data_IF_166335063494
#
_entry.id   IF_166335063494
#
_cell.length_a   1.000
_cell.length_b   1.000
_cell.length_c   1.000
_cell.angle_alpha   90.00
_cell.angle_beta   90.00
_cell.angle_gamma   90.00
#
_symmetry.space_group_name_H-M   'P 1'
#
loop_
_entity.id
_entity.type
_entity.pdbx_description
1 polymer ?
#
# COMPACT_ATOMS: atom_id res chain seq x y z
N UNK A 1 -14.40 1.41 -11.73
CA UNK A 1 -15.06 0.57 -11.52
C UNK A 1 -14.23 0.15 -10.07
N UNK A 2 -15.06 0.36 -9.04
CA UNK A 2 -14.11 0.02 -7.53
C UNK A 2 -14.59 -1.51 -7.58
N UNK A 3 -14.17 -2.39 -6.92
CA UNK A 3 -14.34 -3.97 -6.62
C UNK A 3 -15.26 -4.06 -5.28
N UNK A 4 -16.14 -4.50 -6.01
CA UNK A 4 -17.27 -4.77 -4.43
C UNK A 4 -17.28 -5.82 -3.83
N UNK A 5 -16.17 -5.70 -3.15
CA UNK A 5 -15.07 -6.71 -2.59
C UNK A 5 -15.05 -6.57 -0.86
N UNK A 6 -14.90 -5.38 -1.04
CA UNK A 6 -15.10 -4.62 0.51
C UNK A 6 -15.95 -3.83 1.44
N UNK A 7 -16.81 -3.87 1.20
CA UNK A 7 -18.02 -3.94 1.88
C UNK A 7 -19.11 -4.83 1.91
N UNK A 8 -19.00 -5.79 1.40
CA UNK A 8 -19.72 -7.23 1.95
C UNK A 8 -19.21 -7.90 3.13
N UNK A 9 -17.75 -7.52 2.93
CA UNK A 9 -17.13 -8.19 4.11
C UNK A 9 -17.50 -8.01 5.78
N UNK A 10 -18.22 -6.62 5.73
CA UNK A 10 -18.97 -5.81 6.75
C UNK A 10 -19.83 -6.32 7.95
N UNK A 11 -20.46 -7.15 7.03
CA UNK A 11 -22.05 -7.28 7.86
C UNK A 11 -21.73 -9.15 7.82
N UNK A 12 -21.16 -9.82 7.64
CA UNK A 12 -20.93 -11.18 8.01
C UNK A 12 -20.06 -11.20 9.30
N UNK A 13 -18.86 -10.17 9.67
CA UNK A 13 -18.36 -10.14 10.68
C UNK A 13 -18.93 -10.04 11.59
N UNK A 14 -19.99 -9.04 11.77
CA UNK A 14 -21.21 -8.43 12.70
C UNK A 14 -21.78 -9.64 13.80
N UNK A 15 -22.17 -10.85 12.38
CA UNK A 15 -22.86 -11.85 12.92
C UNK A 15 -21.54 -13.10 13.35
N UNK A 16 -20.61 -12.60 13.07
CA UNK A 16 -19.80 -14.25 13.72
C UNK A 16 -19.42 -13.43 14.68
N UNK A 17 -18.98 -11.92 15.50
CA UNK A 17 -18.76 -11.95 16.54
C UNK A 17 -19.85 -11.84 17.89
N UNK A 18 -21.18 -12.02 17.17
CA UNK A 18 -22.42 -11.84 18.27
C UNK A 18 -22.32 -12.99 18.71
N UNK A 19 -21.77 -14.16 17.98
CA UNK A 19 -21.95 -15.71 18.09
C UNK A 19 -21.12 -16.04 19.01
N UNK A 20 -19.69 -15.48 19.40
CA UNK A 20 -18.67 -15.59 20.00
C UNK A 20 -18.96 -15.01 21.26
N UNK A 21 -19.44 -13.54 21.69
CA UNK A 21 -19.56 -13.49 22.94
C UNK A 21 -20.44 -14.47 23.49
N UNK A 22 -21.05 -14.85 22.91
CA UNK A 22 -22.36 -15.55 23.65
C UNK A 22 -21.84 -17.31 24.46
N UNK A 23 -20.52 -17.72 23.73
CA UNK A 23 -20.12 -18.46 23.88
C UNK A 23 -18.76 -18.15 25.20
N UNK A 24 -18.65 -17.55 25.29
CA UNK A 24 -17.47 -16.75 26.00
C UNK A 24 -17.87 -17.04 27.83
N UNK A 25 -19.29 -16.10 28.10
CA UNK A 25 -20.26 -16.33 29.12
C UNK A 25 -20.92 -17.43 29.75
N UNK A 26 -20.59 -18.86 29.33
CA UNK A 26 -21.13 -20.35 29.43
C UNK A 26 -19.84 -20.66 30.38
N UNK A 27 -19.03 -20.11 30.47
CA UNK A 27 -17.44 -20.93 30.93
C UNK A 27 -17.24 -20.27 32.02
N UNK A 28 -17.32 -19.27 33.02
CA UNK A 28 -17.09 -18.60 34.25
C UNK A 28 -17.64 -18.85 35.26
N UNK A 29 -18.39 -20.26 35.62
CA UNK A 29 -18.66 -20.78 36.87
C UNK A 29 -19.01 -22.17 36.64
N UNK A 30 -17.81 -22.73 37.43
CA UNK A 30 -17.20 -23.80 38.39
C UNK A 30 -15.65 -23.68 38.39
N UNK A 31 -15.45 -23.69 39.48
CA UNK A 31 -14.25 -24.58 40.37
C UNK A 31 -13.64 -23.32 41.34
N UNK A 32 -13.98 -23.61 42.27
CA UNK A 32 -13.44 -23.19 43.95
C UNK A 32 -12.98 -24.70 44.44
N UNK A 33 -11.71 -24.78 44.83
CA UNK A 33 -11.43 -25.64 45.67
C UNK A 33 -10.41 -26.30 45.51
N UNK A 34 -8.88 -25.97 46.62
CA UNK A 34 -8.15 -26.79 47.03
C UNK A 34 -6.53 -26.63 46.25
N UNK A 35 -5.90 -25.86 47.15
CA UNK A 35 -4.25 -25.96 47.71
C UNK A 35 -3.05 -26.83 47.10
N UNK A 36 -2.23 -26.51 47.13
CA UNK A 36 -0.80 -26.37 47.55
C UNK A 36 0.13 -27.70 46.62
N UNK A 37 1.15 -27.47 46.16
CA UNK A 37 2.60 -27.68 46.76
C UNK A 37 3.66 -28.17 45.52
N UNK A 38 4.64 -27.28 45.38
CA UNK A 38 6.25 -27.38 45.04
C UNK A 38 6.56 -27.77 43.68
N UNK A 39 6.84 -26.65 43.24
CA UNK A 39 8.46 -26.29 42.42
C UNK A 39 8.70 -27.74 41.75
N UNK A 40 8.94 -27.43 40.69
CA UNK A 40 10.66 -27.35 39.78
C UNK A 40 10.37 -27.17 38.05
N UNK A 41 11.21 -26.08 38.41
CA UNK A 41 11.85 -25.95 36.31
C UNK A 41 11.16 -26.39 35.15
N UNK A 42 10.39 -25.85 34.51
CA UNK A 42 10.11 -26.05 33.05
C UNK A 42 9.56 -24.74 32.53
N UNK A 43 10.72 -23.71 31.91
CA UNK A 43 9.62 -22.81 30.99
C UNK A 43 9.16 -23.86 30.26
N UNK A 44 8.34 -24.21 29.99
CA UNK A 44 7.02 -24.48 28.63
C UNK A 44 6.73 -23.10 27.82
N UNK A 45 7.39 -22.77 26.95
CA UNK A 45 6.96 -21.66 25.94
C UNK A 45 5.79 -21.99 25.71
N UNK A 46 4.64 -21.16 25.81
CA UNK A 46 3.18 -21.54 25.50
C UNK A 46 3.51 -20.67 23.70
N UNK A 47 3.66 -22.08 23.46
CA UNK A 47 3.44 -21.58 21.53
C UNK A 47 1.99 -21.15 21.41
N UNK A 48 1.74 -20.39 21.68
CA UNK A 48 0.36 -20.11 21.39
C UNK A 48 0.15 -19.63 19.38
N UNK A 49 0.56 -20.94 19.01
CA UNK A 49 -0.09 -21.13 17.41
C UNK A 49 -1.16 -21.14 17.20
N UNK A 50 -2.14 -19.75 17.27
CA UNK A 50 -3.77 -19.58 17.50
C UNK A 50 -3.85 -18.41 16.96
N UNK A 51 -3.02 -17.39 16.92
CA UNK A 51 -3.22 -16.42 16.53
C UNK A 51 -2.69 -15.59 14.77
N UNK A 52 -2.71 -16.64 14.44
CA UNK A 52 -2.14 -16.38 13.14
C UNK A 52 -3.47 -15.56 11.80
N UNK A 53 -4.35 -15.82 12.53
CA UNK A 53 -5.91 -15.87 11.17
C UNK A 53 -6.15 -14.81 11.74
N UNK A 54 -5.94 -13.86 12.38
CA UNK A 54 -6.02 -12.24 12.62
C UNK A 54 -5.10 -11.33 11.89
N UNK A 55 -3.85 -11.44 11.56
CA UNK A 55 -3.04 -11.03 11.49
C UNK A 55 -2.72 -10.86 9.94
N UNK A 56 -3.36 -12.17 8.98
CA UNK A 56 -3.17 -12.30 7.65
C UNK A 56 -4.92 -11.03 7.32
N UNK A 57 -5.22 -10.90 7.72
CA UNK A 57 -6.37 -9.89 7.29
C UNK A 57 -5.96 -8.58 7.11
N UNK A 58 -5.20 -8.12 7.60
CA UNK A 58 -4.24 -6.91 7.38
C UNK A 58 -3.25 -6.30 6.34
N UNK A 59 -2.93 -5.84 5.59
CA UNK A 59 -1.42 -5.30 4.89
C UNK A 59 -0.78 -5.78 5.90
N UNK A 60 0.41 -6.32 5.32
CA UNK A 60 1.84 -5.68 6.06
C UNK A 60 3.08 -5.05 5.14
N UNK A 61 2.55 -5.32 3.47
CA UNK A 61 3.34 -4.78 3.03
C UNK A 61 2.59 -3.66 1.99
N UNK A 62 3.74 -2.71 1.31
CA UNK A 62 2.85 -2.19 -0.06
C UNK A 62 3.96 -2.34 -0.84
N UNK A 63 3.48 -2.68 -2.00
CA UNK A 63 4.53 -3.31 -3.04
C UNK A 63 4.56 -2.45 -4.32
N UNK A 64 5.31 -3.08 -5.83
CA UNK A 64 5.50 -2.67 -7.11
C UNK A 64 5.15 -4.09 -7.44
N UNK A 65 4.33 -4.37 -8.40
CA UNK A 65 3.75 -5.63 -8.74
C UNK A 65 4.22 -5.73 -10.30
N UNK A 66 5.19 -6.28 -10.73
CA UNK A 66 6.35 -6.57 -11.79
C UNK A 66 6.54 -8.20 -12.77
N UNK A 67 4.93 -7.78 -13.89
CA UNK A 67 5.36 -8.81 -14.36
C UNK A 67 6.79 -8.81 -15.72
N UNK A 68 6.87 -10.13 -15.08
CA UNK A 68 8.70 -10.26 -16.52
C UNK A 68 7.88 -10.93 -17.17
N UNK A 69 6.46 -12.22 -17.33
CA UNK A 69 6.66 -12.27 -18.74
C UNK A 69 4.97 -12.74 -18.01
N UNK A 70 4.35 -14.09 -19.21
CA UNK A 70 2.56 -14.55 -18.58
C UNK A 70 2.64 -15.09 -17.59
N UNK A 71 3.88 -16.26 -17.14
CA UNK A 71 4.03 -17.24 -16.42
C UNK A 71 4.76 -16.68 -15.05
N UNK A 72 5.09 -15.60 -14.95
CA UNK A 72 6.02 -14.95 -13.62
C UNK A 72 6.21 -13.74 -13.96
N UNK A 73 6.30 -13.32 -12.62
CA UNK A 73 6.16 -12.22 -11.83
C UNK A 73 6.77 -11.89 -10.43
N UNK A 74 7.88 -10.10 -10.19
CA UNK A 74 7.95 -10.65 -8.50
C UNK A 74 7.19 -9.03 -8.23
N UNK A 75 7.84 -8.68 -6.67
CA UNK A 75 7.15 -7.81 -6.46
C UNK A 75 8.06 -6.98 -5.70
N UNK A 76 8.31 -5.31 -6.38
CA UNK A 76 9.58 -4.95 -5.43
C UNK A 76 8.88 -4.19 -3.98
N UNK A 77 9.36 -4.32 -3.16
CA UNK A 77 9.24 -4.13 -2.02
C UNK A 77 9.36 -2.89 -1.47
N UNK A 78 10.70 -2.14 -1.69
CA UNK A 78 10.82 -0.67 -1.81
C UNK A 78 12.46 -0.66 -2.73
N UNK A 79 12.95 0.24 -2.79
CA UNK A 79 13.98 0.75 -3.70
C UNK A 79 14.97 -0.58 -3.74
N UNK A 80 15.50 -1.55 -2.93
CA UNK A 80 16.16 -1.97 -2.34
C UNK A 80 15.62 -3.25 -2.72
N UNK A 81 15.01 -4.07 -2.39
CA UNK A 81 14.64 -5.15 -1.75
C UNK A 81 13.21 -5.97 -2.77
N UNK A 82 13.59 -6.99 -3.31
CA UNK A 82 12.73 -7.58 -4.34
C UNK A 82 12.05 -9.14 -3.80
N UNK A 83 10.99 -9.46 -3.57
CA UNK A 83 10.15 -10.69 -3.26
C UNK A 83 9.86 -11.70 -4.16
N UNK A 84 9.81 -12.70 -4.17
CA UNK A 84 9.40 -13.68 -5.03
C UNK A 84 7.97 -14.58 -4.58
N UNK A 85 7.35 -14.29 -5.59
CA UNK A 85 5.85 -15.41 -4.54
C UNK A 85 6.18 -17.03 -4.84
N UNK A 86 6.18 -17.96 -3.84
CA UNK A 86 6.31 -19.14 -4.65
C UNK A 86 5.34 -19.79 -4.55
N UNK A 87 3.67 -19.14 -4.17
CA UNK A 87 2.85 -19.27 -4.40
C UNK A 87 1.51 -19.11 -5.79
N UNK A 88 2.38 -18.19 -6.67
CA UNK A 88 1.69 -17.82 -7.51
C UNK A 88 2.51 -17.27 -8.94
N UNK A 89 1.92 -18.08 -10.01
CA UNK A 89 3.03 -18.25 -11.45
C UNK A 89 2.66 -17.23 -12.15
N UNK A 90 1.53 -16.55 -12.79
CA UNK A 90 1.39 -15.36 -13.07
C UNK A 90 0.63 -14.25 -11.99
N UNK A 91 1.39 -12.68 -12.82
CA UNK A 91 0.64 -11.61 -12.13
C UNK A 91 -0.91 -11.73 -12.36
N UNK A 92 -1.64 -11.46 -10.70
CA UNK A 92 -2.81 -11.45 -10.71
C UNK A 92 -3.46 -10.06 -11.82
N UNK A 93 -2.68 -9.24 -11.84
CA UNK A 93 -2.85 -8.20 -12.69
C UNK A 93 -2.93 -7.93 -14.24
N UNK A 94 -2.20 -9.05 -15.12
CA UNK A 94 -1.51 -9.57 -16.06
C UNK A 94 -0.16 -8.31 -16.43
N UNK A 95 -0.10 -7.65 -17.35
CA UNK A 95 1.01 -7.45 -18.05
C UNK A 95 1.41 -5.92 -17.73
N UNK A 96 0.24 -5.65 -16.77
CA UNK A 96 0.34 -4.10 -15.96
C UNK A 96 1.26 -4.23 -14.69
N UNK A 97 2.39 -3.36 -14.67
CA UNK A 97 2.83 -2.71 -13.35
C UNK A 97 2.29 -2.19 -12.53
N UNK A 98 1.62 -2.40 -11.54
CA UNK A 98 0.79 -2.03 -10.63
C UNK A 98 1.35 -1.68 -9.00
N UNK A 99 0.68 -1.02 -8.22
CA UNK A 99 0.99 -0.68 -6.70
C UNK A 99 -0.01 -1.67 -6.18
N UNK A 100 0.11 -2.23 -5.30
CA UNK A 100 -0.49 -2.93 -4.59
C UNK A 100 -0.55 -3.42 -2.69
N UNK A 101 -1.32 -3.01 -2.12
CA UNK A 101 -1.38 -3.69 -0.75
C UNK A 101 -1.10 -5.24 -0.38
N UNK A 102 -0.58 -5.43 0.03
CA UNK A 102 -0.32 -7.24 0.28
C UNK A 102 -0.02 -7.57 2.06
N UNK A 103 -0.32 -9.04 1.84
CA UNK A 103 0.10 -9.18 3.10
C UNK A 103 0.72 -10.96 2.72
N UNK A 104 1.92 -10.80 2.86
CA UNK A 104 2.59 -12.28 2.86
C UNK A 104 3.37 -12.54 3.76
N UNK A 105 3.47 -14.06 3.85
CA UNK A 105 4.54 -14.43 4.97
C UNK A 105 6.03 -14.67 4.16
N UNK A 106 7.12 -14.25 4.58
CA UNK A 106 8.81 -14.89 4.34
C UNK A 106 8.85 -16.02 4.20
N UNK A 107 9.19 -16.92 3.79
CA UNK A 107 9.69 -18.12 3.75
C UNK A 107 10.91 -18.15 3.98
N UNK A 108 11.38 -19.82 5.01
CA UNK A 108 12.79 -19.93 5.03
C UNK A 108 13.80 -19.99 3.89
N UNK A 109 13.18 -20.55 3.05
CA UNK A 109 14.18 -20.71 1.62
C UNK A 109 14.39 -19.92 1.02
N UNK A 110 15.37 -19.65 0.01
CA UNK A 110 16.44 -18.82 -0.56
C UNK A 110 15.77 -18.50 -1.63
N UNK A 111 15.63 -17.82 -2.23
CA UNK A 111 14.64 -17.25 -3.75
C UNK A 111 16.54 -17.51 -4.15
N UNK A 112 16.76 -17.46 -5.84
CA UNK A 112 17.70 -18.21 -6.77
C UNK A 112 17.94 -16.50 -7.81
N UNK A 113 16.93 -15.89 -7.63
CA UNK A 113 17.01 -14.69 -8.28
C UNK A 113 16.38 -13.18 -7.62
N UNK A 114 15.87 -13.34 -6.22
CA UNK A 114 15.36 -11.98 -6.03
C UNK A 114 15.84 -12.30 -4.39
N UNK A 115 15.42 -10.95 -3.35
CA UNK A 115 16.12 -11.02 -2.18
C UNK A 115 15.27 -11.95 -1.07
N UNK A 116 13.91 -12.45 -1.35
CA UNK A 116 13.62 -13.14 -0.99
C UNK A 116 12.07 -13.38 -1.12
N UNK A 117 12.20 -15.12 -0.75
CA UNK A 117 11.20 -16.06 -1.26
C UNK A 117 10.14 -15.81 -0.16
N UNK A 118 8.61 -15.34 -0.79
CA UNK A 118 7.39 -14.94 0.12
C UNK A 118 6.11 -16.12 -0.26
N UNK A 119 5.41 -16.43 0.93
CA UNK A 119 4.15 -16.79 0.80
C UNK A 119 3.33 -15.46 0.61
N UNK A 120 2.37 -15.43 -0.43
CA UNK A 120 1.55 -14.19 -0.48
C UNK A 120 0.21 -15.08 0.03
N UNK A 121 -0.49 -14.16 1.19
CA UNK A 121 -1.61 -14.79 1.41
C UNK A 121 -2.83 -13.94 0.60
N UNK A 122 -2.35 -12.61 0.50
CA UNK A 122 -3.50 -11.71 -0.20
C UNK A 122 -2.50 -10.85 -1.18
N UNK A 123 -3.30 -10.34 -2.23
CA UNK A 123 -2.99 -9.31 -2.62
C UNK A 123 -4.15 -8.22 -3.65
N UNK A 124 -3.74 -7.08 -3.24
CA UNK A 124 -5.17 -5.97 -3.98
C UNK A 124 -4.63 -4.83 -4.78
N UNK A 125 -4.49 -4.72 -6.22
CA UNK A 125 -3.97 -3.34 -6.55
C UNK A 125 -4.80 -2.18 -5.88
N UNK A 126 -3.95 -1.11 -6.34
CA UNK A 126 -4.88 0.20 -5.71
C UNK A 126 -4.35 0.88 -7.12
N UNK A 127 -5.62 2.15 -7.28
CA UNK A 127 -5.28 2.88 -8.49
C UNK A 127 -3.86 3.40 -9.01
N UNK A 128 -3.38 2.86 -10.03
CA UNK A 128 -1.64 3.20 -10.58
C UNK A 128 -2.23 4.06 -11.59
N UNK A 129 -1.58 5.04 -11.77
CA UNK A 129 -1.62 6.13 -12.72
C UNK A 129 -0.44 6.83 -13.01
N UNK A 130 -0.07 7.13 -14.31
CA UNK A 130 0.94 8.21 -14.29
C UNK A 130 0.76 9.45 -14.05
N UNK A 131 1.74 10.49 -13.41
CA UNK A 131 1.79 11.57 -13.24
C UNK A 131 1.68 12.47 -14.77
N UNK A 132 1.26 13.43 -14.63
CA UNK A 132 0.68 14.35 -15.99
C UNK A 132 1.20 16.13 -15.71
N UNK A 133 1.93 16.34 -16.86
CA UNK A 133 2.29 17.50 -17.13
C UNK A 133 1.24 18.87 -16.84
N UNK A 134 1.57 20.27 -16.21
CA UNK A 134 0.34 21.26 -15.90
C UNK A 134 0.06 21.08 -17.52
N UNK A 135 0.36 21.44 -19.02
CA UNK A 135 0.31 21.52 -20.25
C UNK A 135 -0.86 20.20 -20.60
N UNK A 136 -0.93 18.96 -20.11
CA UNK A 136 -1.75 18.05 -20.28
C UNK A 136 -3.01 18.11 -19.39
N UNK A 137 -2.66 18.50 -18.13
CA UNK A 137 -3.84 18.67 -17.30
C UNK A 137 -4.86 19.87 -17.64
N UNK A 138 -4.16 21.26 -18.27
CA UNK A 138 -5.18 22.37 -19.41
C UNK A 138 -6.01 21.75 -20.09
N UNK A 139 -5.10 20.60 -21.13
CA UNK A 139 -5.70 20.35 -22.56
C UNK A 139 -6.74 19.26 -22.26
N UNK A 140 -6.95 18.92 -20.68
CA UNK A 140 -7.83 17.48 -20.68
C UNK A 140 -9.03 18.32 -19.11
N UNK A 141 -8.96 19.54 -19.31
CA UNK A 141 -9.82 19.91 -18.65
C UNK A 141 -9.59 19.74 -16.95
N UNK A 142 -8.27 18.96 -16.31
CA UNK A 142 -8.31 18.90 -14.99
C UNK A 142 -7.98 19.84 -14.11
N UNK A 143 -8.32 20.82 -14.04
CA UNK A 143 -7.99 22.06 -13.37
C UNK A 143 -8.25 22.11 -12.17
N UNK A 144 -9.46 21.30 -11.86
CA UNK A 144 -9.99 20.79 -10.61
C UNK A 144 -8.75 20.83 -9.20
N UNK A 145 -9.20 21.77 -8.15
CA UNK A 145 -8.43 21.68 -6.95
C UNK A 145 -9.73 21.10 -5.66
N UNK A 146 -10.53 20.60 -5.38
CA UNK A 146 -11.31 20.15 -4.39
C UNK A 146 -10.56 19.82 -3.20
N UNK A 147 -10.75 20.33 -2.30
CA UNK A 147 -9.77 20.28 -0.88
C UNK A 147 -10.16 18.37 -0.64
N UNK A 148 -8.94 18.53 -0.08
CA UNK A 148 -8.40 16.74 0.52
C UNK A 148 -7.23 16.75 1.59
N UNK A 149 -7.52 15.76 2.54
CA UNK A 149 -6.41 16.46 3.84
C UNK A 149 -5.36 14.54 3.30
N UNK A 150 -4.09 14.73 3.18
CA UNK A 150 -3.66 13.75 2.75
C UNK A 150 -3.53 13.26 4.02
N UNK A 151 -3.45 11.74 4.31
CA UNK A 151 -2.92 10.96 5.55
C UNK A 151 -1.58 10.82 5.64
N UNK A 152 -0.89 11.04 6.60
CA UNK A 152 0.47 10.61 6.84
C UNK A 152 0.37 9.08 7.45
N UNK A 153 0.67 7.66 7.11
CA UNK A 153 1.06 6.88 6.96
C UNK A 153 2.07 6.38 6.57
N UNK A 154 2.41 4.90 6.86
CA UNK A 154 3.37 3.37 5.82
C UNK A 154 3.15 3.84 4.48
N UNK A 155 1.95 3.90 4.57
CA UNK A 155 1.24 4.05 2.49
C UNK A 155 1.63 5.15 1.61
N UNK A 156 1.69 6.12 2.51
CA UNK A 156 1.95 7.88 1.88
C UNK A 156 3.57 7.43 2.17
N UNK A 157 3.90 7.09 0.74
CA UNK A 157 5.69 6.96 0.51
C UNK A 157 6.17 7.53 -0.87
N UNK A 158 7.29 7.82 -1.12
CA UNK A 158 7.62 8.14 -2.11
C UNK A 158 8.50 6.96 -2.58
N UNK A 159 8.53 6.21 -3.46
CA UNK A 159 9.81 4.56 -3.62
C UNK A 159 9.23 4.12 -4.62
N UNK A 160 10.23 3.46 -5.69
CA UNK A 160 10.33 2.71 -6.46
C UNK A 160 9.89 3.13 -7.92
N UNK A 161 10.03 4.45 -7.95
CA UNK A 161 9.38 5.30 -8.67
C UNK A 161 8.12 6.00 -8.97
N UNK A 162 7.83 5.58 -7.72
CA UNK A 162 6.15 6.29 -7.17
C UNK A 162 5.97 6.55 -6.09
N UNK A 163 4.93 8.02 -6.20
CA UNK A 163 4.13 8.61 -5.35
C UNK A 163 2.98 7.82 -4.65
N UNK A 164 3.07 7.11 -3.86
CA UNK A 164 1.82 6.57 -3.07
C UNK A 164 0.97 7.59 -1.94
N UNK A 165 -0.17 7.74 -2.21
CA UNK A 165 -1.03 8.79 -1.59
C UNK A 165 -2.23 8.14 -0.65
N UNK A 166 -2.34 7.95 0.53
CA UNK A 166 -3.83 8.08 1.55
C UNK A 166 -4.29 9.39 1.43
N UNK A 167 -5.05 9.50 0.91
CA UNK A 167 -6.18 10.76 0.92
C UNK A 167 -7.63 10.75 1.65
N UNK A 168 -7.86 11.71 2.51
CA UNK A 168 -9.00 11.52 3.13
C UNK A 168 -10.09 13.08 2.13
N UNK A 169 -11.47 12.55 1.74
CA UNK A 169 -11.80 13.38 0.72
C UNK A 169 -13.28 13.15 1.73
N UNK A 170 -14.35 14.15 1.69
CA UNK A 170 -16.00 14.62 1.69
C UNK A 170 -16.34 14.05 0.08
N UNK A 171 -17.29 12.67 0.74
CA UNK A 171 -18.19 11.93 -0.63
C UNK A 171 -19.56 11.90 -0.31
N UNK A 172 -20.51 11.82 -1.10
CA UNK A 172 -22.17 11.15 -0.80
C UNK A 172 -22.38 9.79 -0.37
N UNK A 173 -20.90 8.89 -0.12
CA UNK A 173 -21.38 7.98 0.78
C UNK A 173 -22.16 6.65 -0.50
N UNK A 174 -22.36 6.71 -1.58
CA UNK A 174 -23.12 6.00 -2.36
C UNK A 174 -22.40 5.20 -3.88
N UNK A 175 -21.16 5.67 -3.50
CA UNK A 175 -20.69 5.34 -4.72
C UNK A 175 -21.11 5.12 -6.47
N UNK A 176 -21.72 6.31 -6.55
CA UNK A 176 -22.49 6.52 -7.72
C UNK A 176 -21.23 7.39 -8.59
N UNK A 177 -20.75 8.02 -7.83
CA UNK A 177 -20.50 9.64 -8.75
C UNK A 177 -18.28 9.29 -7.85
N UNK A 178 -17.73 8.79 -9.48
CA UNK A 178 -16.53 8.81 -9.09
C UNK A 178 -15.48 9.97 -8.78
N UNK A 179 -14.52 10.41 -7.61
CA UNK A 179 -13.40 11.61 -7.20
C UNK A 179 -12.52 10.96 -8.24
N UNK A 180 -12.14 12.18 -8.99
CA UNK A 180 -11.10 12.20 -10.18
C UNK A 180 -9.68 12.75 -9.25
N UNK A 181 -8.25 12.16 -9.72
CA UNK A 181 -7.19 12.53 -8.82
C UNK A 181 -5.96 12.65 -9.90
N UNK A 182 -5.81 13.63 -9.88
CA UNK A 182 -4.12 13.35 -10.79
C UNK A 182 -2.88 14.17 -10.02
N UNK A 183 -1.87 13.87 -10.14
CA UNK A 183 -0.31 13.99 -9.86
C UNK A 183 -0.24 15.05 -10.67
N UNK A 184 0.34 16.59 -10.83
CA UNK A 184 0.55 17.06 -12.13
C UNK A 184 1.80 18.12 -11.29
N UNK A 185 3.16 17.87 -12.49
CA UNK A 185 4.57 18.06 -12.53
C UNK A 185 4.64 19.28 -13.57
N UNK A 186 5.61 20.18 -12.77
CA UNK A 186 5.83 21.25 -14.00
C UNK A 186 5.33 22.29 -13.26
N UNK A 187 4.66 22.25 -12.29
CA UNK A 187 3.94 23.54 -11.47
C UNK A 187 4.65 24.39 -11.05
N UNK A 188 6.20 24.02 -10.76
CA UNK A 188 6.84 25.31 -9.90
C UNK A 188 8.26 25.20 -11.22
N UNK A 189 8.82 26.11 -11.77
CA UNK A 189 9.49 25.92 -12.95
C UNK A 189 11.32 26.31 -12.48
N UNK A 190 11.18 26.39 -11.06
CA UNK A 190 12.46 26.74 -9.91
C UNK A 190 13.04 25.37 -9.83
N UNK A 191 11.98 24.42 -9.29
CA UNK A 191 11.69 23.32 -8.53
C UNK A 191 11.10 22.11 -9.41
N UNK A 192 12.00 21.82 -10.51
CA UNK A 192 11.31 20.00 -10.85
C UNK A 192 10.55 18.98 -10.25
N UNK A 193 11.22 19.01 -9.01
CA UNK A 193 10.48 17.92 -8.24
C UNK A 193 9.52 18.36 -7.01
N UNK A 194 8.88 19.48 -7.53
CA UNK A 194 7.87 19.79 -7.30
C UNK A 194 6.50 19.65 -7.93
N UNK A 195 5.52 18.97 -7.15
CA UNK A 195 4.30 18.35 -7.92
C UNK A 195 3.15 18.66 -7.70
N UNK A 196 1.73 18.64 -7.68
CA UNK A 196 0.83 19.12 -7.29
C UNK A 196 -0.43 17.61 -7.43
N UNK A 197 -0.52 17.55 -6.21
CA UNK A 197 -1.79 16.98 -5.86
C UNK A 197 -3.56 17.50 -6.63
N UNK A 198 -3.87 17.15 -7.38
CA UNK A 198 -5.44 17.51 -7.71
C UNK A 198 -6.58 16.92 -7.80
N UNK A 199 -7.04 17.22 -6.75
CA UNK A 199 -8.86 16.82 -6.84
C UNK A 199 -9.66 16.84 -7.28
N UNK A 200 -10.93 16.16 -7.88
CA UNK A 200 -12.03 16.32 -8.79
C UNK A 200 -13.50 15.75 -7.96
N UNK A 201 -14.17 16.53 -7.08
CA UNK A 201 -15.18 15.92 -6.51
C UNK A 201 -16.17 15.23 -7.60
N UNK A 202 -15.73 15.58 -8.86
CA UNK A 202 -16.64 15.37 -10.24
C UNK A 202 -18.59 15.52 -9.76
N UNK A 203 -19.08 16.53 -9.13
CA UNK A 203 -19.98 16.75 -8.26
C UNK A 203 -20.49 15.93 -7.53
N UNK A 204 -19.88 15.24 -6.86
CA UNK A 204 -20.21 14.59 -5.99
C UNK A 204 -20.22 15.34 -4.57
N UNK A 205 -21.59 14.98 -3.69
CA UNK A 205 -22.17 15.25 -2.22
C UNK A 205 -20.89 14.99 -0.98
N UNK A 206 -20.96 15.79 -0.47
CA UNK A 206 -19.52 16.00 0.59
C UNK A 206 -20.77 15.50 2.50
N UNK A 207 -20.96 14.54 2.32
CA UNK A 207 -22.24 13.98 3.42
C UNK A 207 -21.05 13.67 4.43
N UNK A 208 -20.21 12.58 4.10
CA UNK A 208 -19.40 11.78 5.08
C UNK A 208 -17.75 11.46 4.31
N UNK A 209 -17.21 11.28 5.53
CA UNK A 209 -15.62 10.93 5.29
C UNK A 209 -15.06 9.79 4.25
N UNK A 210 -14.40 9.41 3.81
CA UNK A 210 -13.74 8.78 3.00
C UNK A 210 -12.50 8.69 2.49
N UNK A 211 -11.91 7.51 2.94
CA UNK A 211 -10.12 7.18 2.05
C UNK A 211 -10.05 6.81 1.19
N UNK A 212 -9.36 7.18 0.14
CA UNK A 212 -8.66 6.61 -1.11
C UNK A 212 -7.05 6.31 -0.74
N UNK A 213 -7.21 5.38 -1.65
CA UNK A 213 -5.75 5.29 -2.21
C UNK A 213 -5.04 5.05 -3.51
N UNK A 214 -4.10 5.73 -4.00
CA UNK A 214 -3.63 6.26 -5.37
C UNK A 214 -1.96 6.38 -5.57
N UNK A 215 -1.42 5.49 -6.36
CA UNK A 215 0.15 5.50 -6.98
C UNK A 215 0.33 6.10 -8.46
N UNK A 216 1.32 7.10 -7.98
CA UNK A 216 1.26 7.77 -9.30
C UNK A 216 2.22 7.25 -9.63
N UNK A 217 3.29 6.95 -11.16
CA UNK A 217 3.75 6.88 -11.41
C UNK A 217 5.04 8.54 -11.77
N UNK A 218 6.54 8.29 -11.33
CA UNK A 218 6.82 9.80 -11.27
C UNK A 218 8.20 9.58 -12.54
N UNK A 219 7.76 8.82 -13.65
CA UNK A 219 8.57 8.70 -15.44
C UNK A 219 8.77 9.98 -15.65
N UNK A 220 7.73 10.92 -15.29
CA UNK A 220 8.03 12.17 -16.11
C UNK A 220 8.98 13.45 -15.30
N UNK A 221 9.52 13.48 -14.44
CA UNK A 221 10.45 13.73 -13.45
C UNK A 221 11.82 13.41 -13.93
N UNK A 222 12.47 14.60 -13.98
CA UNK A 222 14.07 14.45 -14.33
C UNK A 222 14.63 13.42 -13.08
N UNK A 223 15.70 12.55 -14.21
CA UNK A 223 16.38 11.75 -13.36
C UNK A 223 17.64 12.30 -11.87
N UNK A 224 17.41 11.93 -11.09
CA UNK A 224 18.20 12.15 -9.63
C UNK A 224 19.40 11.33 -9.59
N UNK A 225 19.53 10.76 -11.18
CA UNK A 225 21.38 10.48 -11.35
C UNK A 225 21.75 10.01 -9.60
N UNK A 226 21.43 8.83 -9.27
CA UNK A 226 21.37 7.95 -7.87
C UNK A 226 21.17 8.57 -7.10
N UNK A 227 21.14 9.68 -6.77
CA UNK A 227 21.04 10.87 -5.62
C UNK A 227 19.82 10.53 -5.47
N UNK A 228 19.52 10.87 -3.39
CA UNK A 228 18.36 11.21 -3.18
C UNK A 228 18.08 12.71 -3.05
N UNK A 229 17.09 12.85 -3.49
CA UNK A 229 16.02 14.68 -3.42
C UNK A 229 14.97 14.73 -2.60
N UNK A 230 14.80 16.07 -2.60
CA UNK A 230 13.42 16.42 -1.85
C UNK A 230 11.98 16.67 -2.97
N UNK A 231 11.28 15.37 -3.05
CA UNK A 231 10.44 15.37 -3.61
C UNK A 231 9.12 16.46 -2.80
N UNK A 232 8.55 17.73 -3.50
CA UNK A 232 7.84 18.57 -2.39
C UNK A 232 6.24 18.16 -3.32
N UNK A 233 5.26 17.45 -2.56
CA UNK A 233 4.27 17.44 -3.12
C UNK A 233 3.52 18.78 -2.58
N UNK A 234 2.42 19.26 -3.18
CA UNK A 234 1.43 20.37 -2.64
C UNK A 234 0.57 20.00 -3.14
N UNK A 235 -0.92 20.23 -2.19
CA UNK A 235 -2.44 20.18 -2.52
C UNK A 235 -3.24 21.30 -2.01
N UNK A 236 -4.49 21.45 -2.39
CA UNK A 236 -5.54 21.93 -1.40
C UNK A 236 -6.12 21.35 -0.09
N UNK A 237 -5.93 21.44 0.65
CA UNK A 237 -6.38 21.00 1.92
C UNK A 237 -7.96 21.85 2.27
N UNK A 238 -8.99 21.16 3.30
CA UNK A 238 -9.70 22.01 3.86
C UNK A 238 -9.44 23.38 4.85
N UNK A 239 -8.14 23.55 5.54
CA UNK A 239 -7.69 24.43 5.78
C UNK A 239 -6.87 24.95 4.96
N UNK A 240 -6.74 25.49 3.98
CA UNK A 240 -6.41 26.09 3.27
C UNK A 240 -4.82 24.89 2.41
N UNK A 241 -4.05 25.66 1.37
CA UNK A 241 -2.55 24.93 0.72
C UNK A 241 -1.95 24.52 1.68
N UNK A 242 -1.48 23.16 1.16
CA UNK A 242 -0.69 22.42 2.78
C UNK A 242 0.36 22.02 1.68
N UNK A 243 1.93 21.13 1.94
CA UNK A 243 2.64 20.79 1.58
C UNK A 243 3.45 19.49 2.60
N UNK A 244 3.87 18.51 1.41
CA UNK A 244 5.25 17.33 2.27
C UNK A 244 6.32 17.60 1.48
N UNK A 245 6.98 16.81 2.04
CA UNK A 245 7.96 16.58 1.65
C UNK A 245 8.51 15.12 1.65
N UNK A 246 9.18 14.02 0.60
CA UNK A 246 9.55 12.91 0.68
C UNK A 246 11.13 12.95 -0.18
N UNK A 247 11.48 11.72 0.47
CA UNK A 247 12.64 11.37 -0.13
C UNK A 247 11.98 10.84 -1.23
N UNK A 248 12.76 10.75 -2.47
CA UNK A 248 13.41 10.42 -3.76
C UNK A 248 14.18 10.31 -4.71
N UNK A 249 14.50 9.07 -5.41
CA UNK A 249 15.08 8.65 -6.22
C UNK A 249 14.46 8.41 -7.48
N UNK A 250 14.97 8.61 -8.48
CA UNK A 250 14.45 7.96 -9.85
C UNK A 250 14.69 6.27 -9.75
N UNK A 251 13.83 5.44 -9.92
CA UNK A 251 14.17 3.94 -9.82
C UNK A 251 15.16 4.04 -11.36
N UNK A 252 16.08 2.70 -10.69
CA UNK A 252 17.17 2.74 -11.96
C UNK A 252 16.23 1.64 -12.80
N UNK A 253 16.62 2.25 -14.05
CA UNK A 253 15.95 1.45 -15.33
C UNK A 253 17.06 -0.03 -15.26
N UNK A 254 16.29 -0.73 -14.92
CA UNK A 254 16.89 -2.48 -14.96
C UNK A 254 16.73 -2.43 -16.56
N UNK A 255 18.05 -2.32 -17.48
CA UNK A 255 18.08 -2.63 -18.59
C UNK A 255 17.78 -4.30 -18.96
N UNK A 256 17.36 -4.60 -19.82
CA UNK A 256 16.89 -6.04 -20.31
C UNK A 256 18.67 -6.18 -20.41
N UNK A 257 19.31 -7.49 -19.54
CA UNK A 257 20.16 -7.93 -19.80
C UNK A 257 21.09 -8.49 -18.53
N UNK A 258 20.90 -9.93 -18.70
CA UNK A 258 21.45 -10.32 -17.01
C UNK A 258 22.70 -10.03 -16.94
N UNK A 259 22.68 -9.51 -15.50
CA UNK A 259 23.57 -9.35 -14.30
C UNK A 259 23.23 -9.73 -13.10
N UNK A 260 24.53 -10.06 -12.91
CA UNK A 260 24.57 -11.23 -11.34
C UNK A 260 24.10 -9.88 -10.26
N UNK A 261 22.97 -10.26 -9.70
CA UNK A 261 22.75 -9.33 -8.36
C UNK A 261 24.08 -9.39 -7.48
N UNK A 262 24.43 -8.27 -7.30
CA UNK A 262 25.58 -7.40 -6.28
C UNK A 262 24.93 -7.99 -4.81
N UNK A 263 24.64 -8.62 -4.03
CA UNK A 263 24.16 -8.63 -2.96
C UNK A 263 24.77 -7.68 -2.33
N UNK A 264 23.80 -6.88 -1.61
CA UNK A 264 23.20 -5.59 -1.09
C UNK A 264 22.88 -5.85 0.63
N UNK A 265 23.07 -5.23 1.56
CA UNK A 265 22.93 -5.54 2.97
C UNK A 265 21.72 -5.78 3.13
N UNK A 266 20.83 -6.81 4.12
CA UNK A 266 19.34 -6.44 4.02
C UNK A 266 19.23 -5.14 5.57
N UNK A 267 18.51 -4.31 5.28
CA UNK A 267 17.88 -3.48 6.59
C UNK A 267 16.85 -4.28 7.08
N UNK A 268 16.96 -4.65 8.42
CA UNK A 268 16.54 -5.80 9.62
C UNK A 268 15.15 -4.48 9.60
N UNK A 269 13.90 -4.63 9.34
CA UNK A 269 13.29 -4.02 10.26
C UNK A 269 12.52 -4.38 11.65
N UNK A 270 12.75 -3.65 12.46
CA UNK A 270 12.37 -4.03 14.26
C UNK A 270 11.05 -3.44 13.80
#
# INVERSE_FOLDING_TARGET
MFPHSAILRKETNKKQLSKNKNKMKKMKSLLWGLTTLLALGGFVACDDDNDDGYWSLYPNALVTVKPVDSESFYMQLNDDITLEPANMKGSPFGAKEVRALTNYTRLQEKSENYDQLVYVNWIDSILTKPAITVAEAEAEGLTRQDPVEIVRDWVTIAEDGYLTLRFRAKWEGDNRTPHLVNLVTGVNPENPYEVQFRHDTNGDGQRIWGDGLVAFRLDGLPDTEGKTVKLKLTWKSFSGPKSAEFEYRTRETTTEGGGTAEVRPALILQ
#
